data_IF_022806408856
#
_entry.id   IF_022806408856
#
_cell.length_a   1.000
_cell.length_b   1.000
_cell.length_c   1.000
_cell.angle_alpha   90.00
_cell.angle_beta   90.00
_cell.angle_gamma   90.00
#
_symmetry.space_group_name_H-M   'P 1'
#
loop_
_entity.id
_entity.type
_entity.pdbx_description
1 polymer ?
#
# COMPACT_ATOMS: atom_id res chain seq x y z
N UNK A 1 -14.55 3.88 17.02
CA UNK A 1 -13.97 4.06 15.70
C UNK A 1 -12.70 4.46 15.97
N UNK A 2 -11.57 3.92 16.10
CA UNK A 2 -9.98 3.79 15.90
C UNK A 2 -10.07 4.95 15.26
N UNK A 3 -9.65 5.75 14.95
CA UNK A 3 -8.67 7.50 14.51
C UNK A 3 -7.78 6.98 13.27
N UNK A 4 -7.89 6.94 12.38
CA UNK A 4 -6.63 6.17 11.60
C UNK A 4 -5.90 7.54 11.07
N UNK A 5 -4.60 8.19 11.40
CA UNK A 5 -3.65 9.05 11.35
C UNK A 5 -3.71 9.31 9.62
N UNK A 6 -3.83 9.87 8.95
CA UNK A 6 -4.20 10.07 7.94
C UNK A 6 -2.73 10.89 6.98
N UNK A 7 -1.91 10.17 6.41
CA UNK A 7 -1.40 10.97 5.58
C UNK A 7 -1.24 12.40 5.04
N UNK A 8 -0.48 12.83 4.98
CA UNK A 8 -0.11 14.43 4.23
C UNK A 8 -0.69 14.62 2.91
N UNK A 9 -0.98 13.61 1.97
CA UNK A 9 -2.15 13.54 1.20
C UNK A 9 -2.32 11.88 0.48
N UNK A 10 -2.93 11.30 0.87
CA UNK A 10 -3.46 10.27 0.55
C UNK A 10 -3.45 9.74 -1.16
N UNK A 11 -2.81 8.48 -1.18
CA UNK A 11 -2.83 8.14 -2.21
C UNK A 11 -4.54 8.03 -2.56
N UNK A 12 -4.99 8.13 -4.36
CA UNK A 12 -6.04 8.13 -4.25
C UNK A 12 -7.47 7.07 -3.85
N UNK A 13 -6.97 5.80 -3.28
CA UNK A 13 -7.97 5.12 -2.75
C UNK A 13 -6.72 4.38 -1.67
N UNK A 14 -7.70 3.89 -0.20
CA UNK A 14 -7.17 3.28 0.81
C UNK A 14 -6.34 2.25 1.03
N UNK A 15 -5.89 1.88 1.41
CA UNK A 15 -4.56 0.81 1.10
C UNK A 15 -5.57 -0.95 0.93
N UNK A 16 -6.67 -0.40 2.06
CA UNK A 16 -7.11 -1.69 2.39
C UNK A 16 -8.24 -2.17 0.54
N UNK A 17 -8.47 -1.20 0.43
CA UNK A 17 -9.21 -0.99 -1.12
C UNK A 17 -7.64 -1.64 -2.11
N UNK A 18 -6.72 -1.21 -2.08
CA UNK A 18 -6.17 -1.41 -3.31
C UNK A 18 -5.72 -2.67 -2.84
N UNK A 19 -4.82 -3.56 -1.95
CA UNK A 19 -5.17 -4.54 -1.46
C UNK A 19 -6.42 -5.40 -2.25
N UNK A 20 -7.36 -4.98 -1.93
CA UNK A 20 -8.54 -5.83 -2.54
C UNK A 20 -8.42 -6.18 -3.75
N UNK A 21 -8.58 -5.03 -4.26
CA UNK A 21 -8.52 -4.88 -5.49
C UNK A 21 -7.28 -5.46 -6.49
N UNK A 22 -6.07 -5.74 -5.56
CA UNK A 22 -4.86 -6.27 -6.06
C UNK A 22 -5.29 -8.36 -6.10
N UNK A 23 -5.44 -8.41 -5.27
CA UNK A 23 -6.37 -10.03 -4.33
C UNK A 23 -6.94 -10.04 -5.42
N UNK A 24 -8.08 -9.74 -6.20
CA UNK A 24 -8.87 -10.15 -7.35
C UNK A 24 -8.76 -9.96 -8.75
N UNK A 25 -7.28 -9.06 -9.23
CA UNK A 25 -6.65 -9.30 -10.35
C UNK A 25 -5.58 -10.30 -10.52
N UNK A 26 -5.19 -10.23 -9.08
CA UNK A 26 -4.39 -11.71 -8.98
C UNK A 26 -4.68 -12.97 -9.06
N UNK A 27 -6.71 -13.02 -8.34
CA UNK A 27 -7.58 -14.39 -8.50
C UNK A 27 -7.65 -14.65 -10.51
N UNK A 28 -8.01 -13.43 -11.01
CA UNK A 28 -8.08 -13.48 -12.44
C UNK A 28 -7.17 -13.94 -12.71
N UNK A 29 -5.76 -13.57 -12.88
CA UNK A 29 -4.64 -14.02 -13.61
C UNK A 29 -4.40 -15.49 -13.58
N UNK A 30 -4.64 -15.77 -12.12
CA UNK A 30 -4.44 -17.21 -11.57
C UNK A 30 -5.59 -18.54 -12.22
N UNK A 31 -6.98 -17.72 -12.49
CA UNK A 31 -7.90 -18.23 -13.11
C UNK A 31 -7.55 -18.84 -14.76
N UNK A 32 -7.18 -17.59 -14.98
CA UNK A 32 -7.04 -17.84 -16.88
C UNK A 32 -7.77 -17.32 -17.43
N UNK A 33 -8.11 -18.12 -18.73
CA UNK A 33 -9.09 -18.14 -19.50
C UNK A 33 -9.39 -16.55 -20.37
N UNK A 34 -8.40 -15.76 -20.07
CA UNK A 34 -8.50 -14.49 -20.74
C UNK A 34 -7.56 -14.39 -21.47
N UNK A 35 -7.81 -13.59 -22.90
CA UNK A 35 -7.06 -13.23 -23.87
C UNK A 35 -5.61 -12.18 -23.36
N UNK A 36 -4.59 -12.56 -24.19
CA UNK A 36 -3.53 -12.09 -24.15
C UNK A 36 -3.38 -10.57 -23.99
N UNK A 37 -4.35 -9.92 -24.42
CA UNK A 37 -4.50 -8.08 -24.18
C UNK A 37 -5.28 -7.89 -22.89
N UNK A 38 -6.28 -8.72 -22.46
CA UNK A 38 -6.79 -8.72 -20.87
C UNK A 38 -5.82 -8.90 -19.94
N UNK A 39 -4.94 -10.08 -20.25
CA UNK A 39 -4.32 -10.71 -18.90
C UNK A 39 -2.84 -9.44 -19.28
N UNK A 40 -2.72 -8.75 -19.77
CA UNK A 40 -1.70 -7.66 -19.65
C UNK A 40 -2.22 -6.40 -18.84
N UNK A 41 -3.78 -5.70 -19.55
CA UNK A 41 -4.03 -5.17 -18.66
C UNK A 41 -4.61 -5.26 -17.48
N UNK A 42 -4.84 -6.26 -16.90
CA UNK A 42 -4.82 -7.39 -15.60
C UNK A 42 -3.24 -7.26 -15.09
N UNK A 43 -2.69 -7.44 -15.40
CA UNK A 43 -1.13 -7.03 -15.04
C UNK A 43 -0.60 -5.63 -15.30
N UNK A 44 -0.86 -5.47 -15.80
CA UNK A 44 -0.90 -3.54 -15.27
C UNK A 44 -1.28 -3.00 -14.33
N UNK A 45 -2.65 -3.20 -14.46
CA UNK A 45 -3.51 -2.77 -13.20
C UNK A 45 -2.70 -3.29 -11.62
N UNK A 46 -2.48 -4.58 -12.03
CA UNK A 46 -1.91 -5.17 -10.46
C UNK A 46 -0.37 -4.38 -10.41
N UNK A 47 -0.04 -3.74 -10.85
CA UNK A 47 1.42 -3.46 -11.19
C UNK A 47 1.00 -1.95 -10.58
N UNK A 48 0.18 -1.09 -10.85
CA UNK A 48 -0.21 0.20 -10.16
C UNK A 48 -1.04 -0.01 -8.79
N UNK A 49 -1.70 -1.57 -8.31
CA UNK A 49 -2.04 -1.47 -7.51
C UNK A 49 -1.19 -1.69 -6.20
N UNK A 50 -0.47 -2.53 -6.69
CA UNK A 50 1.16 -2.75 -5.81
C UNK A 50 2.12 -1.78 -5.55
N UNK A 51 2.32 -0.59 -6.49
CA UNK A 51 2.61 0.72 -6.40
C UNK A 51 2.05 1.09 -5.41
N UNK A 52 1.00 1.10 -5.17
CA UNK A 52 0.12 2.49 -4.20
C UNK A 52 0.32 1.42 -3.01
N UNK A 53 0.21 0.27 -2.65
CA UNK A 53 0.21 -0.64 -1.84
C UNK A 53 1.68 -0.44 -1.27
N UNK A 54 2.75 -0.19 -1.86
CA UNK A 54 4.26 -0.30 -1.52
C UNK A 54 4.16 1.10 -0.88
N UNK A 55 3.61 2.46 -1.01
CA UNK A 55 3.65 4.19 -1.36
C UNK A 55 3.27 3.51 0.48
N UNK A 56 1.68 3.52 0.53
CA UNK A 56 1.70 3.29 2.22
C UNK A 56 2.31 2.60 3.29
N UNK A 57 2.74 1.45 2.86
CA UNK A 57 3.80 0.69 3.66
C UNK A 57 4.93 1.68 4.07
N UNK A 58 5.51 1.95 2.96
CA UNK A 58 6.81 2.62 2.99
C UNK A 58 6.77 4.07 3.61
N UNK A 59 5.32 4.88 3.85
CA UNK A 59 4.79 6.14 4.68
C UNK A 59 4.82 5.91 6.12
N UNK A 60 3.97 4.31 6.49
CA UNK A 60 4.18 3.72 7.52
C UNK A 60 4.93 3.34 8.34
N UNK A 61 5.95 2.94 7.95
CA UNK A 61 7.30 2.88 8.07
C UNK A 61 8.29 4.07 8.65
N UNK A 62 7.91 5.25 7.60
CA UNK A 62 8.83 6.54 7.89
C UNK A 62 7.99 7.13 9.40
N UNK A 63 7.09 6.92 9.59
CA UNK A 63 6.32 7.27 10.80
C UNK A 63 6.32 6.69 12.00
N UNK A 64 7.07 5.55 11.78
CA UNK A 64 7.23 4.67 12.89
C UNK A 64 8.72 5.27 13.18
N UNK A 65 9.76 4.93 11.90
CA UNK A 65 11.07 5.15 12.57
C UNK A 65 11.27 6.71 12.72
N UNK A 66 10.38 7.92 12.51
CA UNK A 66 10.22 9.33 13.15
C UNK A 66 9.65 9.05 14.75
N UNK A 67 9.09 8.24 14.73
CA UNK A 67 8.34 8.22 16.13
C UNK A 67 9.64 7.63 17.31
N UNK A 68 10.11 6.49 16.51
CA UNK A 68 11.10 5.47 17.17
C UNK A 68 12.20 7.12 17.80
N UNK A 69 12.93 7.41 16.50
CA UNK A 69 14.23 8.54 16.44
C UNK A 69 13.71 9.58 17.37
N UNK A 70 12.53 9.93 17.98
CA UNK A 70 12.33 10.82 19.03
C UNK A 70 11.87 10.55 20.43
N UNK A 71 11.65 9.21 20.47
CA UNK A 71 12.07 8.88 21.90
C UNK A 71 13.94 8.38 22.74
N UNK A 72 14.15 8.08 21.22
CA UNK A 72 15.55 7.77 21.94
C UNK A 72 16.24 9.25 22.22
N UNK A 73 16.14 10.20 21.76
CA UNK A 73 16.89 11.31 21.53
C UNK A 73 15.86 11.97 23.02
N UNK A 74 15.43 11.87 23.55
CA UNK A 74 14.72 12.40 24.75
C UNK A 74 15.33 11.43 25.92
N UNK A 75 14.68 10.02 25.69
CA UNK A 75 16.05 9.31 26.81
C UNK A 75 17.42 9.70 26.99
N UNK A 76 18.08 10.02 26.08
CA UNK A 76 19.35 10.57 26.68
C UNK A 76 19.62 11.40 27.16
N UNK A 77 18.87 12.71 26.64
CA UNK A 77 18.58 13.96 27.51
C UNK A 77 18.49 13.70 28.97
N UNK A 78 17.72 12.89 29.54
CA UNK A 78 17.85 12.05 30.83
C UNK A 78 19.24 11.92 31.16
#
# INVERSE_FOLDING_TARGET
>A
MPETTQPASPPEIPYEQARDELIAVVSRLEQGGTSLDESLALWERGEQLAAICQQWLDGARARLAKATAAQDVDSDAM
#
